data_IF_956775125281
#
_entry.id   IF_956775125281
#
_cell.length_a   1.000
_cell.length_b   1.000
_cell.length_c   1.000
_cell.angle_alpha   90.00
_cell.angle_beta   90.00
_cell.angle_gamma   90.00
#
_symmetry.space_group_name_H-M   'P 1'
#
loop_
_entity.id
_entity.type
_entity.pdbx_description
1 polymer ?
#
# COMPACT_ATOMS: atom_id res chain seq x y z
N UNK A 1 43.55 0.02 8.64
CA UNK A 1 44.44 0.14 8.00
C UNK A 1 44.03 1.99 7.04
N UNK A 2 44.97 2.60 6.80
CA UNK A 2 45.16 3.34 6.23
C UNK A 2 45.81 3.31 4.82
N UNK A 3 46.50 3.62 4.07
CA UNK A 3 45.97 5.48 3.46
C UNK A 3 45.38 5.62 2.23
N UNK A 4 44.66 6.99 1.93
CA UNK A 4 44.44 7.74 0.94
C UNK A 4 45.82 8.39 0.72
N UNK A 5 46.21 8.32 -0.70
CA UNK A 5 47.28 9.14 -1.83
C UNK A 5 47.29 9.21 -2.92
N UNK A 6 45.94 8.57 -3.78
CA UNK A 6 46.27 8.87 -5.23
C UNK A 6 45.48 9.89 -5.85
N UNK A 7 44.53 10.70 -4.56
CA UNK A 7 44.17 11.85 -5.59
C UNK A 7 44.67 13.60 -5.79
N UNK A 8 45.94 13.24 -5.02
CA UNK A 8 46.92 14.62 -5.18
C UNK A 8 47.89 14.43 -6.62
N UNK A 9 47.93 12.95 -6.90
CA UNK A 9 49.38 12.92 -8.19
C UNK A 9 49.09 13.59 -9.59
N UNK A 10 47.46 13.18 -9.78
CA UNK A 10 46.71 13.83 -11.41
C UNK A 10 46.79 15.83 -11.27
N UNK A 11 47.01 16.20 -9.98
CA UNK A 11 46.63 17.82 -10.05
C UNK A 11 48.08 18.18 -10.46
N UNK A 12 49.31 17.66 -10.30
CA UNK A 12 50.86 18.23 -10.11
C UNK A 12 51.44 17.85 -11.40
N UNK A 13 50.49 17.39 -13.00
CA UNK A 13 51.18 17.05 -13.94
C UNK A 13 50.83 18.29 -15.16
N UNK A 14 50.52 19.04 -14.75
CA UNK A 14 50.40 20.12 -15.49
C UNK A 14 51.08 21.45 -15.27
N UNK A 15 52.09 21.69 -15.07
CA UNK A 15 53.28 22.23 -14.82
C UNK A 15 54.20 22.13 -15.37
N UNK A 16 54.42 22.22 -17.17
CA UNK A 16 55.26 23.26 -17.38
C UNK A 16 55.04 23.60 -18.90
N UNK A 17 53.94 24.41 -18.93
CA UNK A 17 54.09 25.21 -20.69
C UNK A 17 53.36 26.72 -20.38
N UNK A 18 54.38 26.99 -19.37
CA UNK A 18 54.36 28.66 -19.40
C UNK A 18 55.54 29.50 -19.87
N UNK A 19 55.58 29.79 -21.06
CA UNK A 19 56.41 30.70 -21.93
C UNK A 19 56.19 31.95 -21.60
N UNK A 20 57.13 32.81 -22.25
CA UNK A 20 56.56 34.21 -21.43
C UNK A 20 55.93 35.00 -22.13
N UNK A 21 55.09 35.70 -21.43
CA UNK A 21 54.01 36.76 -21.74
C UNK A 21 53.36 36.72 -22.97
N UNK A 22 52.14 36.42 -23.21
CA UNK A 22 51.01 36.95 -24.25
C UNK A 22 49.86 37.93 -22.77
N UNK A 23 49.85 38.90 -22.86
CA UNK A 23 48.21 39.37 -21.86
C UNK A 23 46.96 38.48 -22.55
N UNK A 24 47.00 37.82 -21.40
CA UNK A 24 45.11 37.38 -21.47
C UNK A 24 44.62 38.44 -21.05
N UNK A 25 43.19 39.14 -22.05
CA UNK A 25 42.57 40.14 -21.31
C UNK A 25 42.47 39.50 -20.21
N UNK A 26 41.37 40.48 -19.47
CA UNK A 26 40.70 39.78 -18.49
C UNK A 26 39.38 39.90 -18.37
N UNK A 27 39.07 39.91 -19.38
CA UNK A 27 36.95 39.36 -20.18
C UNK A 27 37.47 38.12 -20.49
N UNK A 28 38.57 37.60 -21.53
CA UNK A 28 38.63 35.82 -21.71
C UNK A 28 39.43 34.97 -20.27
N UNK A 29 39.64 35.51 -19.43
CA UNK A 29 39.84 34.59 -18.39
C UNK A 29 38.41 34.51 -17.28
N UNK A 30 37.78 35.64 -17.12
CA UNK A 30 36.30 35.60 -16.48
C UNK A 30 35.24 34.84 -17.21
N UNK A 31 35.31 34.85 -18.60
CA UNK A 31 34.89 33.87 -19.38
C UNK A 31 34.90 33.03 -19.25
N UNK A 32 36.19 32.46 -18.90
CA UNK A 32 36.58 30.59 -18.55
C UNK A 32 36.27 30.25 -17.31
N UNK A 33 36.61 31.30 -16.64
CA UNK A 33 36.25 30.53 -15.28
C UNK A 33 34.51 30.64 -14.43
N UNK A 34 34.13 31.51 -15.28
CA UNK A 34 32.27 31.57 -15.50
C UNK A 34 31.50 30.42 -16.42
N UNK A 35 32.51 29.91 -17.84
CA UNK A 35 31.99 28.73 -18.06
C UNK A 35 32.39 27.28 -17.27
N UNK A 36 33.27 27.56 -16.50
CA UNK A 36 33.63 26.09 -16.00
C UNK A 36 32.61 26.00 -14.65
N UNK A 37 32.31 27.47 -13.87
CA UNK A 37 31.33 27.43 -12.60
C UNK A 37 30.08 26.99 -12.98
N UNK A 38 29.62 27.54 -14.25
CA UNK A 38 28.64 26.62 -15.24
C UNK A 38 28.19 24.94 -15.25
N UNK A 39 29.42 24.65 -15.67
CA UNK A 39 29.32 23.56 -16.32
C UNK A 39 29.69 22.66 -14.65
N UNK A 40 30.33 22.75 -13.89
CA UNK A 40 30.46 22.37 -12.25
C UNK A 40 28.71 22.18 -11.47
N UNK A 41 28.04 23.72 -11.94
CA UNK A 41 26.62 23.92 -11.28
C UNK A 41 25.66 23.05 -12.01
N UNK A 42 25.62 22.46 -13.18
CA UNK A 42 25.01 21.76 -13.85
C UNK A 42 25.36 20.60 -13.60
N UNK A 43 26.65 20.07 -12.93
CA UNK A 43 26.77 18.78 -13.04
C UNK A 43 26.67 18.51 -11.92
N UNK A 44 26.35 19.30 -10.57
CA UNK A 44 25.77 18.73 -9.21
C UNK A 44 24.47 18.61 -9.17
N UNK A 45 23.21 20.07 -10.00
CA UNK A 45 21.99 19.24 -9.87
C UNK A 45 21.20 17.97 -11.36
N UNK A 46 22.59 17.14 -11.69
CA UNK A 46 22.74 16.17 -12.61
C UNK A 46 22.48 14.70 -11.59
N UNK A 47 23.08 15.33 -10.42
CA UNK A 47 22.73 13.62 -9.50
C UNK A 47 21.43 13.21 -9.10
N UNK A 48 20.95 12.13 -10.06
CA UNK A 48 19.75 11.60 -9.58
C UNK A 48 19.04 11.98 -7.77
N UNK A 49 20.54 11.76 -7.36
CA UNK A 49 19.81 11.46 -5.80
C UNK A 49 19.40 13.36 -5.25
N UNK A 50 20.03 14.53 -5.48
CA UNK A 50 19.70 15.48 -5.08
C UNK A 50 17.88 16.07 -6.12
N UNK A 51 17.55 15.76 -7.22
CA UNK A 51 16.53 15.70 -7.88
C UNK A 51 15.26 14.98 -7.07
N UNK A 52 15.91 13.62 -6.88
CA UNK A 52 14.57 12.69 -6.21
C UNK A 52 14.45 13.53 -4.75
N UNK A 53 15.68 14.18 -3.78
CA UNK A 53 14.99 15.15 -2.93
C UNK A 53 14.53 15.98 -2.87
N UNK A 54 14.31 16.71 -3.60
CA UNK A 54 13.29 17.95 -3.75
C UNK A 54 12.02 17.12 -5.21
N UNK A 55 12.47 16.25 -5.91
CA UNK A 55 11.04 15.84 -6.29
C UNK A 55 10.75 14.00 -5.99
N UNK A 56 9.42 13.58 -6.02
CA UNK A 56 9.20 12.00 -5.84
C UNK A 56 9.94 11.16 -7.33
N UNK A 57 10.73 10.65 -6.87
CA UNK A 57 11.14 9.88 -8.30
C UNK A 57 10.58 8.40 -8.09
N UNK A 58 10.85 7.49 -9.18
CA UNK A 58 10.79 6.15 -9.16
C UNK A 58 11.78 5.77 -8.69
N UNK A 59 11.70 5.28 -7.41
CA UNK A 59 12.95 4.54 -7.38
C UNK A 59 13.28 2.73 -7.47
N UNK A 60 14.09 2.65 -8.25
CA UNK A 60 14.10 1.17 -9.09
C UNK A 60 14.62 0.34 -7.63
N UNK A 61 15.01 0.62 -6.98
CA UNK A 61 15.34 -0.04 -5.52
C UNK A 61 15.03 0.66 -4.32
N UNK A 62 13.67 0.01 -3.75
CA UNK A 62 13.27 0.28 -2.70
C UNK A 62 14.51 -0.18 -1.66
N UNK A 63 15.05 0.62 -0.58
CA UNK A 63 15.81 0.38 0.46
C UNK A 63 14.92 -0.70 1.36
N UNK A 64 15.69 -1.52 1.81
CA UNK A 64 15.23 -2.88 2.25
C UNK A 64 14.87 -1.94 3.83
N UNK A 65 15.02 -0.79 4.02
CA UNK A 65 14.20 0.09 5.20
C UNK A 65 12.75 -0.30 5.42
N UNK A 66 12.22 0.03 4.08
CA UNK A 66 10.65 0.13 3.51
C UNK A 66 9.92 -1.27 4.13
N UNK A 67 10.69 -2.74 3.88
CA UNK A 67 10.63 -4.14 4.95
C UNK A 67 10.47 -4.17 5.92
N UNK A 68 11.46 -2.88 6.87
CA UNK A 68 11.51 -3.13 7.89
C UNK A 68 10.45 -2.40 8.68
N UNK A 69 9.74 -1.02 8.41
CA UNK A 69 8.90 -0.40 8.93
C UNK A 69 7.55 -0.97 8.97
N UNK A 70 7.05 -1.70 8.12
CA UNK A 70 5.73 -2.31 7.62
C UNK A 70 5.72 -3.43 8.42
N UNK A 71 6.52 -4.16 9.46
CA UNK A 71 5.99 -4.93 10.40
C UNK A 71 5.81 -3.95 11.69
N UNK A 72 6.95 -3.63 12.05
CA UNK A 72 6.31 -2.36 13.30
C UNK A 72 5.04 -1.64 13.03
N UNK A 73 4.75 -0.97 11.73
CA UNK A 73 3.48 -0.24 11.66
C UNK A 73 2.24 -1.14 11.93
N UNK A 74 2.19 -2.11 11.42
CA UNK A 74 1.14 -3.12 11.60
C UNK A 74 1.15 -3.73 12.89
N UNK A 75 2.48 -4.29 13.56
CA UNK A 75 2.06 -4.72 15.19
C UNK A 75 2.17 -3.62 15.97
N UNK A 76 2.28 -2.36 15.93
CA UNK A 76 1.64 -1.01 16.51
C UNK A 76 0.12 -0.71 16.66
N UNK A 77 -0.09 -0.37 14.92
CA UNK A 77 -1.69 -0.07 14.70
C UNK A 77 -2.50 -0.75 14.36
N UNK A 78 -2.30 -2.21 14.07
CA UNK A 78 -3.43 -3.12 13.35
C UNK A 78 -3.66 -3.59 14.66
N UNK A 79 -4.73 -3.86 15.26
CA UNK A 79 -5.49 -4.93 15.95
C UNK A 79 -6.89 -5.31 15.90
N UNK A 80 -5.90 -7.03 16.39
CA UNK A 80 -6.76 -7.85 16.39
C UNK A 80 -7.20 -8.85 14.75
N UNK A 81 -6.34 -8.67 13.89
CA UNK A 81 -6.18 -8.76 12.74
C UNK A 81 -4.32 -9.68 12.61
N UNK A 82 -4.02 -10.86 13.53
CA UNK A 82 -2.96 -11.85 13.09
C UNK A 82 -2.84 -12.24 11.76
N UNK A 83 -3.78 -12.62 11.42
CA UNK A 83 -3.30 -13.39 9.52
C UNK A 83 -3.31 -12.40 8.81
N UNK A 84 -3.96 -11.17 8.93
CA UNK A 84 -4.01 -10.24 7.87
C UNK A 84 -1.87 -9.83 8.06
N UNK A 85 -1.70 -9.50 9.19
CA UNK A 85 -0.54 -8.89 9.63
C UNK A 85 0.76 -9.74 9.18
N UNK A 86 0.72 -11.27 9.31
CA UNK A 86 1.52 -12.30 9.37
C UNK A 86 1.25 -12.44 7.40
N UNK A 87 0.14 -12.59 6.78
CA UNK A 87 0.22 -12.77 5.00
C UNK A 87 0.81 -11.50 4.76
N UNK A 88 0.64 -10.51 4.96
CA UNK A 88 0.87 -8.84 4.16
C UNK A 88 2.55 -8.44 4.42
N UNK A 89 3.08 -9.00 5.60
CA UNK A 89 4.28 -8.58 5.68
C UNK A 89 5.19 -9.64 4.88
N UNK A 90 5.07 -10.78 5.25
CA UNK A 90 5.25 -12.10 4.46
C UNK A 90 5.80 -11.23 2.83
N UNK A 91 4.35 -10.91 2.55
CA UNK A 91 3.78 -11.06 0.59
C UNK A 91 4.94 -10.13 0.32
N UNK A 92 4.51 -8.69 1.11
CA UNK A 92 5.10 -7.41 0.39
C UNK A 92 6.38 -7.19 0.36
N UNK A 93 7.32 -8.38 1.99
CA UNK A 93 8.54 -8.19 2.28
C UNK A 93 9.19 -8.84 0.84
N UNK A 94 8.81 -9.83 0.46
CA UNK A 94 9.44 -11.44 -0.14
C UNK A 94 9.16 -10.45 -1.73
N UNK A 95 8.22 -10.11 -1.92
CA UNK A 95 7.70 -9.27 -3.66
C UNK A 95 8.87 -7.88 -3.62
N UNK A 96 8.88 -7.40 -2.48
CA UNK A 96 10.21 -6.21 -2.81
C UNK A 96 11.19 -6.61 -2.89
N UNK A 97 11.96 -7.81 -2.26
CA UNK A 97 13.43 -7.92 -2.05
C UNK A 97 13.61 -9.18 -3.27
N UNK A 98 12.59 -9.32 -3.94
CA UNK A 98 12.71 -10.11 -5.22
C UNK A 98 13.08 -9.30 -6.74
N UNK A 99 14.36 -9.03 -7.16
CA UNK A 99 14.48 -7.74 -7.85
C UNK A 99 14.10 -8.14 -9.61
N UNK A 100 13.89 -9.89 -9.31
CA UNK A 100 13.13 -10.49 -11.01
C UNK A 100 11.91 -11.16 -11.09
N UNK A 101 10.89 -10.73 -9.90
CA UNK A 101 9.39 -11.07 -9.71
C UNK A 101 8.91 -11.76 -11.27
N UNK A 102 8.17 -13.11 -11.71
CA UNK A 102 7.74 -13.74 -12.32
C UNK A 102 6.14 -12.64 -13.00
N UNK A 103 5.59 -12.56 -12.17
CA UNK A 103 4.19 -11.68 -12.10
C UNK A 103 4.39 -10.57 -11.10
N UNK A 104 3.15 -9.26 -10.99
CA UNK A 104 3.32 -8.27 -10.00
C UNK A 104 2.42 -9.35 -8.81
N UNK A 105 2.58 -8.71 -7.50
CA UNK A 105 1.99 -9.08 -6.64
C UNK A 105 0.74 -8.67 -6.19
N UNK A 106 -0.04 -9.46 -6.14
CA UNK A 106 -1.70 -9.47 -6.45
C UNK A 106 -1.93 -9.69 -4.81
N UNK A 107 -2.69 -8.80 -4.34
CA UNK A 107 -3.57 -8.73 -2.69
C UNK A 107 -4.69 -9.09 -2.73
N UNK A 108 -5.95 -9.96 -2.25
CA UNK A 108 -6.91 -9.65 -2.10
C UNK A 108 -7.63 -9.30 -0.44
N UNK A 109 -7.86 -8.24 -0.07
CA UNK A 109 -8.24 -8.17 1.74
C UNK A 109 -9.75 -8.03 1.36
N UNK A 110 -9.91 -9.00 2.27
CA UNK A 110 -11.73 -9.18 2.14
C UNK A 110 -11.94 -9.46 4.17
N UNK A 111 -13.39 -9.25 4.41
CA UNK A 111 -13.73 -9.21 5.45
C UNK A 111 -14.84 -7.37 5.67
N UNK A 112 -14.96 -7.93 7.29
CA UNK A 112 -16.38 -6.88 7.59
C UNK A 112 -15.54 -5.43 7.38
N UNK A 113 -16.52 -4.41 7.51
CA UNK A 113 -16.56 -3.26 7.43
C UNK A 113 -15.88 -2.83 9.02
N UNK A 114 -15.02 -1.85 8.39
CA UNK A 114 -14.30 -1.09 9.41
C UNK A 114 -13.41 -1.95 10.31
N UNK A 115 -13.16 -2.98 9.78
CA UNK A 115 -12.09 -4.12 10.50
C UNK A 115 -10.48 -3.81 10.24
N UNK A 116 -10.27 -2.27 9.50
CA UNK A 116 -8.51 -2.13 8.68
C UNK A 116 -8.28 -2.34 7.38
N UNK A 117 -9.05 -3.19 6.41
CA UNK A 117 -8.67 -2.85 5.35
C UNK A 117 -8.09 -2.23 4.43
N UNK A 118 -8.64 -0.65 3.99
CA UNK A 118 -8.18 0.42 3.88
C UNK A 118 -6.82 1.34 4.48
N UNK A 119 -7.05 0.75 5.92
CA UNK A 119 -5.98 1.51 7.40
C UNK A 119 -4.56 0.80 6.45
N UNK A 120 -4.64 -0.33 6.24
CA UNK A 120 -3.75 -1.83 5.72
C UNK A 120 -3.13 -0.99 4.80
N UNK A 121 -3.97 -0.52 3.31
CA UNK A 121 -3.23 -0.63 2.27
C UNK A 121 -2.69 1.08 2.45
N UNK A 122 -2.80 1.59 3.42
CA UNK A 122 -2.47 3.09 3.63
C UNK A 122 -1.17 2.57 4.23
N UNK A 123 -0.86 1.99 5.21
CA UNK A 123 0.06 1.51 5.86
C UNK A 123 1.57 0.87 4.68
N UNK A 124 0.78 0.45 4.28
CA UNK A 124 1.50 -0.63 2.73
C UNK A 124 2.17 1.02 1.90
N UNK A 125 1.35 1.67 1.14
CA UNK A 125 1.94 2.60 0.57
C UNK A 125 2.94 3.47 1.61
N UNK A 126 2.73 4.00 2.77
CA UNK A 126 3.65 4.65 3.37
C UNK A 126 4.49 3.95 3.85
N UNK A 127 4.79 2.57 3.70
CA UNK A 127 6.16 1.48 3.79
C UNK A 127 6.76 1.72 2.86
N UNK A 128 6.28 1.89 1.54
CA UNK A 128 6.77 2.07 0.51
C UNK A 128 7.15 3.14 0.05
N UNK A 129 6.52 3.96 0.42
CA UNK A 129 6.38 5.58 -0.85
C UNK A 129 6.05 6.67 0.36
N UNK A 130 7.45 7.88 0.05
CA UNK A 130 7.31 8.46 1.52
C UNK A 130 6.31 9.27 1.64
N UNK A 131 5.37 9.41 0.88
CA UNK A 131 4.28 10.32 0.56
C UNK A 131 2.95 9.32 0.90
N UNK A 132 3.30 8.13 1.00
CA UNK A 132 2.07 7.07 1.16
C UNK A 132 1.25 7.14 -0.25
N UNK A 133 -0.27 7.50 0.25
CA UNK A 133 -1.15 7.58 -0.87
C UNK A 133 -1.27 8.95 -1.39
N UNK A 134 -0.96 9.52 -1.01
CA UNK A 134 -0.62 10.84 -2.06
C UNK A 134 0.74 11.10 -3.01
N UNK A 135 1.46 10.02 -3.01
CA UNK A 135 2.50 9.66 -4.02
C UNK A 135 1.97 9.53 -5.60
N UNK A 136 2.75 9.93 -6.49
CA UNK A 136 2.42 9.84 -7.52
C UNK A 136 2.30 8.57 -8.54
N UNK A 137 3.29 7.62 -7.71
CA UNK A 137 3.04 5.99 -8.12
C UNK A 137 2.54 5.04 -7.31
N UNK A 138 1.17 5.63 -6.82
CA UNK A 138 0.21 5.21 -5.55
C UNK A 138 -0.86 5.75 -6.39
N UNK A 139 -1.56 4.62 -7.06
CA UNK A 139 -3.08 4.77 -7.51
C UNK A 139 -4.07 4.56 -6.97
N UNK A 140 -5.47 5.13 -6.34
CA UNK A 140 -6.39 4.80 -5.97
C UNK A 140 -7.62 4.70 -6.11
N UNK A 141 -8.30 3.69 -6.90
CA UNK A 141 -10.04 3.62 -7.04
C UNK A 141 -10.84 3.09 -6.19
N UNK A 142 -11.47 3.89 -6.00
CA UNK A 142 -13.09 3.46 -5.29
C UNK A 142 -13.86 2.90 -6.59
N UNK A 143 -14.83 1.81 -6.36
CA UNK A 143 -15.65 1.29 -7.18
C UNK A 143 -16.63 2.38 -7.19
N UNK A 144 -17.59 2.97 -6.61
CA UNK A 144 -19.07 3.25 -6.26
C UNK A 144 -18.30 4.97 -6.74
N UNK A 145 -17.21 5.31 -6.58
CA UNK A 145 -17.35 6.86 -6.80
C UNK A 145 -16.62 6.84 -8.31
N UNK A 146 -15.66 6.14 -8.83
CA UNK A 146 -14.91 6.43 -9.97
C UNK A 146 -15.76 5.52 -11.16
N UNK A 147 -16.36 4.11 -10.69
CA UNK A 147 -16.87 3.52 -11.73
C UNK A 147 -18.85 3.13 -11.41
N UNK A 148 -19.41 4.27 -11.44
CA UNK A 148 -20.71 4.25 -10.89
C UNK A 148 -21.93 3.98 -11.98
N UNK A 149 -21.87 4.07 -12.92
CA UNK A 149 -22.74 3.67 -13.97
C UNK A 149 -22.25 2.72 -14.76
N UNK A 150 -23.13 1.78 -14.79
CA UNK A 150 -23.15 0.46 -15.59
C UNK A 150 -23.04 0.74 -17.10
N UNK A 151 -23.53 2.01 -17.67
CA UNK A 151 -23.99 1.83 -19.00
C UNK A 151 -22.48 2.69 -19.62
N UNK A 152 -21.50 3.32 -18.65
CA UNK A 152 -20.64 3.42 -18.89
C UNK A 152 -18.81 2.45 -18.69
N UNK A 153 -19.30 1.97 -18.76
CA UNK A 153 -18.75 0.20 -18.53
C UNK A 153 -17.47 0.56 -19.76
N UNK A 154 -17.47 0.14 -20.97
CA UNK A 154 -16.62 0.24 -21.76
C UNK A 154 -15.83 1.59 -21.72
N UNK A 155 -16.29 2.88 -21.82
CA UNK A 155 -15.35 4.03 -21.06
C UNK A 155 -14.65 4.03 -19.82
N UNK A 156 -14.83 3.36 -18.82
CA UNK A 156 -14.17 3.46 -17.76
C UNK A 156 -13.27 2.38 -17.99
N UNK A 157 -13.77 0.72 -18.91
CA UNK A 157 -12.13 0.07 -19.16
C UNK A 157 -10.82 0.37 -20.20
N UNK A 158 -11.73 1.18 -20.86
CA UNK A 158 -10.87 2.25 -21.52
C UNK A 158 -9.67 3.05 -21.01
N UNK A 159 -10.45 4.22 -20.06
CA UNK A 159 -9.76 4.42 -18.98
C UNK A 159 -8.89 4.24 -18.27
N UNK A 160 -9.83 3.05 -17.33
CA UNK A 160 -8.46 2.27 -16.86
C UNK A 160 -7.52 1.56 -16.82
N UNK A 161 -7.27 0.98 -18.33
CA UNK A 161 -6.10 0.16 -18.98
C UNK A 161 -5.41 1.42 -19.76
N UNK A 162 -5.51 2.43 -20.03
CA UNK A 162 -4.64 3.78 -20.63
C UNK A 162 -3.78 4.20 -19.48
N UNK A 163 -4.57 4.38 -18.12
CA UNK A 163 -4.33 4.83 -16.98
C UNK A 163 -3.14 3.88 -16.43
N UNK A 164 -3.16 2.49 -16.11
CA UNK A 164 -2.36 1.15 -16.07
C UNK A 164 -1.62 1.28 -16.81
N UNK A 165 -1.73 1.11 -18.11
CA UNK A 165 -0.46 0.90 -18.79
C UNK A 165 0.54 2.33 -18.80
N UNK A 166 -0.16 3.48 -18.78
CA UNK A 166 0.78 4.78 -18.82
C UNK A 166 1.51 5.14 -17.31
N UNK A 167 1.03 4.15 -16.28
CA UNK A 167 1.71 4.59 -14.90
C UNK A 167 2.60 4.05 -14.96
N UNK A 168 2.56 2.68 -15.64
CA UNK A 168 3.71 1.60 -14.97
C UNK A 168 4.82 1.69 -15.95
N UNK A 169 4.33 2.56 -17.18
CA UNK A 169 5.42 2.72 -18.23
C UNK A 169 6.43 3.93 -17.53
N UNK A 170 5.69 4.84 -17.25
CA UNK A 170 6.36 5.94 -15.87
C UNK A 170 7.53 4.98 -15.02
N UNK A 171 6.82 4.21 -14.10
CA UNK A 171 7.07 3.36 -13.27
C UNK A 171 7.01 2.12 -12.78
N UNK A 172 7.58 0.86 -13.32
CA UNK A 172 7.11 -0.48 -13.04
C UNK A 172 6.43 -1.04 -11.54
N UNK A 173 7.26 -0.15 -10.37
CA UNK A 173 6.38 -0.21 -9.18
C UNK A 173 5.09 0.15 -8.77
N UNK A 174 4.38 1.11 -9.68
CA UNK A 174 3.32 1.29 -9.07
C UNK A 174 2.48 0.62 -8.48
N UNK A 175 1.82 0.85 -7.53
CA UNK A 175 0.90 0.55 -6.66
C UNK A 175 -0.59 0.94 -7.10
N UNK A 176 -1.25 -0.07 -6.92
CA UNK A 176 -2.62 0.13 -8.00
C UNK A 176 -3.76 -0.51 -6.32
N UNK A 177 -4.47 0.36 -5.97
CA UNK A 177 -5.34 0.10 -4.67
C UNK A 177 -6.67 0.21 -5.03
N UNK A 178 -7.64 -0.86 -5.93
CA UNK A 178 -9.24 -0.85 -5.85
C UNK A 178 -9.93 -1.32 -4.95
N UNK A 179 -10.88 -0.46 -3.86
CA UNK A 179 -11.28 -0.65 -3.13
C UNK A 179 -12.87 -1.02 -3.62
N UNK A 180 -14.22 -1.13 -2.51
CA UNK A 180 -15.08 -1.68 -2.79
C UNK A 180 -15.36 -2.43 -3.74
N UNK A 181 -14.42 -3.66 -4.29
CA UNK A 181 -14.27 -4.20 -5.10
C UNK A 181 -15.41 -5.03 -5.74
N UNK A 182 -16.34 -5.36 -4.48
CA UNK A 182 -17.44 -6.09 -4.55
C UNK A 182 -18.32 -5.33 -5.28
N UNK A 183 -18.30 -4.19 -5.54
CA UNK A 183 -19.24 -3.47 -6.24
C UNK A 183 -19.01 -2.88 -7.44
N UNK A 184 -17.58 -3.70 -7.88
CA UNK A 184 -17.48 -2.97 -9.01
C UNK A 184 -18.07 -4.27 -10.57
N UNK A 185 -18.19 -3.68 -11.50
CA UNK A 185 -18.81 -4.36 -12.63
C UNK A 185 -17.74 -5.86 -13.30
N UNK A 186 -18.33 -6.52 -13.74
CA UNK A 186 -17.41 -7.88 -13.88
C UNK A 186 -16.87 -7.60 -15.12
N UNK A 187 -16.97 -7.05 -16.27
CA UNK A 187 -16.18 -6.43 -17.30
C UNK A 187 -15.23 -5.42 -17.02
N UNK A 188 -15.00 -4.37 -15.88
CA UNK A 188 -13.88 -3.16 -15.77
C UNK A 188 -13.26 -4.71 -14.97
N UNK A 189 -13.47 -5.96 -14.04
CA UNK A 189 -12.33 -6.62 -13.62
C UNK A 189 -11.75 -7.31 -14.88
N UNK A 190 -12.40 -7.75 -15.74
CA UNK A 190 -12.12 -8.48 -17.01
C UNK A 190 -10.98 -7.62 -17.19
N UNK A 191 -10.98 -6.32 -17.25
CA UNK A 191 -10.31 -5.56 -18.41
C UNK A 191 -9.09 -5.58 -17.63
N UNK A 192 -8.83 -5.57 -15.92
CA UNK A 192 -7.31 -5.69 -15.33
C UNK A 192 -7.09 -7.13 -15.33
N UNK A 193 -7.23 -8.15 -15.66
CA UNK A 193 -6.91 -9.37 -15.64
C UNK A 193 -5.29 -9.49 -16.61
N UNK A 194 -5.09 -9.14 -17.68
CA UNK A 194 -4.28 -9.39 -18.36
C UNK A 194 -2.71 -8.55 -17.98
N UNK A 195 -3.04 -7.31 -16.35
CA UNK A 195 -2.01 -6.87 -16.17
C UNK A 195 -1.66 -7.91 -14.69
N UNK A 196 -2.38 -8.77 -14.11
CA UNK A 196 -2.19 -9.22 -13.27
C UNK A 196 -1.21 -10.88 -13.68
N UNK A 197 -1.46 -11.11 -14.76
CA UNK A 197 -1.06 -12.48 -15.63
C UNK A 197 1.12 -12.25 -15.82
N UNK A 198 0.67 -13.76 -15.88
CA UNK A 198 2.65 -14.16 -16.01
C UNK A 198 2.97 -13.31 -17.02
N UNK A 199 2.52 -12.69 -17.79
CA UNK A 199 3.31 -12.51 -19.24
C UNK A 199 4.39 -11.38 -18.53
N UNK A 200 5.73 -11.32 -19.68
CA UNK A 200 6.90 -11.02 -19.56
C UNK A 200 6.71 -9.27 -19.74
N UNK A 201 5.85 -9.00 -20.60
CA UNK A 201 5.44 -7.77 -21.96
C UNK A 201 4.13 -7.77 -21.85
N UNK A 202 3.38 -6.52 -22.15
CA UNK A 202 2.12 -7.00 -22.40
C UNK A 202 1.88 -5.45 -22.81
N UNK A 203 1.94 -5.24 -24.28
CA UNK A 203 2.09 -4.22 -25.39
C UNK A 203 3.68 -3.37 -24.73
N UNK A 204 4.23 -4.19 -24.98
CA UNK A 204 5.78 -3.56 -24.40
C UNK A 204 6.07 -2.80 -23.43
N UNK A 205 5.18 -3.14 -22.92
CA UNK A 205 5.69 -2.71 -20.57
C UNK A 205 5.05 -4.33 -19.92
N UNK A 206 6.16 -4.46 -19.25
CA UNK A 206 6.26 -5.02 -17.83
C UNK A 206 5.86 -5.04 -16.64
N UNK A 207 4.91 -5.24 -16.31
CA UNK A 207 3.67 -5.20 -14.86
C UNK A 207 4.43 -5.97 -13.75
N UNK A 208 5.57 -6.99 -14.14
CA UNK A 208 5.72 -8.22 -12.77
C UNK A 208 6.23 -7.04 -11.52
N UNK A 209 6.64 -5.70 -11.90
CA UNK A 209 7.35 -5.24 -10.66
C UNK A 209 6.04 -4.38 -9.51
N UNK A 210 4.26 -3.90 -10.57
CA UNK A 210 3.47 -3.57 -10.08
C UNK A 210 3.29 -4.25 -8.85
N UNK A 211 2.34 -3.55 -8.25
CA UNK A 211 1.46 -4.03 -6.98
C UNK A 211 0.18 -3.44 -7.27
N UNK A 212 -0.90 -4.85 -6.91
CA UNK A 212 -2.12 -4.66 -6.79
C UNK A 212 -3.35 -5.18 -5.11
N UNK A 213 -3.61 -4.20 -5.17
CA UNK A 213 -4.27 -4.60 -3.91
C UNK A 213 -6.00 -4.34 -4.03
N UNK A 214 -6.03 -5.42 -3.74
CA UNK A 214 -8.16 -5.58 -4.04
C UNK A 214 -8.65 -5.37 -2.58
N UNK A 215 -9.69 -4.54 -2.72
CA UNK A 215 -10.18 -4.66 -1.12
C UNK A 215 -11.74 -4.37 -1.23
N UNK A 216 -11.97 -5.90 -0.55
CA UNK A 216 -13.84 -6.11 -0.49
C UNK A 216 -14.32 -6.45 0.45
N UNK A 217 -15.54 -6.61 0.59
CA UNK A 217 -16.69 -7.18 1.92
C UNK A 217 -17.08 -8.35 1.91
N UNK A 218 -16.68 -8.88 0.09
CA UNK A 218 -17.21 -9.81 0.07
C UNK A 218 -16.58 -11.04 0.71
N UNK A 219 -17.33 -12.73 1.28
CA UNK A 219 -16.49 -13.27 2.10
C UNK A 219 -17.06 -12.97 3.50
N UNK A 220 -17.34 -11.63 4.35
CA UNK A 220 -17.31 -11.48 5.45
C UNK A 220 -18.15 -11.78 6.16
N UNK A 221 -19.50 -12.14 5.81
CA UNK A 221 -20.18 -13.23 6.64
C UNK A 221 -19.86 -14.70 6.84
N UNK A 222 -19.21 -15.19 6.03
CA UNK A 222 -18.73 -16.90 6.30
C UNK A 222 -16.89 -16.73 7.30
N UNK A 223 -16.26 -15.46 7.04
CA UNK A 223 -15.32 -15.13 7.87
C UNK A 223 -15.41 -15.29 9.44
N UNK A 224 -16.68 -13.97 9.32
CA UNK A 224 -17.22 -14.27 10.81
C UNK A 224 -18.02 -15.14 11.14
N UNK A 225 -18.69 -16.38 10.79
CA UNK A 225 -19.06 -17.06 11.22
C UNK A 225 -18.23 -17.66 11.59
N UNK A 226 -17.44 -18.51 10.66
CA UNK A 226 -15.51 -19.21 11.22
C UNK A 226 -15.57 -18.65 12.51
N UNK A 227 -14.94 -17.11 12.65
CA UNK A 227 -14.26 -16.75 14.13
C UNK A 227 -15.56 -17.13 14.86
N UNK A 228 -16.68 -16.66 14.98
CA UNK A 228 -17.80 -16.85 15.92
C UNK A 228 -17.85 -18.66 16.39
N UNK A 229 -17.53 -19.23 15.32
CA UNK A 229 -17.77 -20.55 15.72
C UNK A 229 -16.56 -21.27 16.46
N UNK A 230 -15.06 -20.14 16.43
CA UNK A 230 -13.72 -21.05 17.25
C UNK A 230 -14.26 -19.99 18.42
N UNK A 231 -14.80 -19.03 18.69
CA UNK A 231 -15.15 -18.41 19.99
C UNK A 231 -16.20 -19.15 21.21
N UNK A 232 -17.18 -19.63 20.38
CA UNK A 232 -17.96 -20.55 20.71
C UNK A 232 -17.65 -21.83 21.43
N UNK A 233 -16.39 -22.19 20.73
CA UNK A 233 -16.02 -23.71 21.11
C UNK A 233 -14.83 -23.10 22.49
N UNK A 234 -14.61 -21.80 22.80
CA UNK A 234 -14.12 -21.12 24.05
C UNK A 234 -12.28 -21.05 23.23
N UNK A 235 -12.58 -21.15 21.99
CA UNK A 235 -11.05 -20.92 21.42
C UNK A 235 -10.33 -19.68 21.82
N UNK A 236 -9.20 -19.38 21.27
CA UNK A 236 -8.33 -18.43 21.08
C UNK A 236 -8.59 -18.25 20.05
N UNK A 237 -8.79 -16.37 19.35
CA UNK A 237 -8.71 -16.14 17.98
C UNK A 237 -7.84 -16.14 17.77
N UNK A 238 -6.29 -16.29 18.24
CA UNK A 238 -4.99 -16.06 17.54
C UNK A 238 -4.71 -17.64 17.08
N UNK A 239 -5.74 -18.74 17.68
CA UNK A 239 -5.39 -19.76 17.43
C UNK A 239 -6.28 -20.28 15.11
N UNK A 240 -6.87 -19.22 15.42
CA UNK A 240 -7.03 -19.44 13.62
C UNK A 240 -6.38 -19.34 13.04
N UNK A 241 -6.26 -20.06 12.04
CA UNK A 241 -5.01 -20.27 11.00
C UNK A 241 -6.26 -19.90 9.52
N UNK A 242 -4.84 -19.66 8.57
CA UNK A 242 -5.62 -19.34 7.20
C UNK A 242 -6.12 -20.45 6.57
N UNK A 243 -5.76 -21.91 6.81
CA UNK A 243 -6.81 -22.95 6.74
C UNK A 243 -7.59 -22.90 7.01
N UNK A 244 -8.38 -22.58 8.10
CA UNK A 244 -9.88 -22.48 8.45
C UNK A 244 -10.16 -21.22 7.69
N UNK A 245 -9.84 -19.83 7.24
CA UNK A 245 -10.83 -19.31 6.29
C UNK A 245 -10.35 -19.90 5.06
N UNK A 246 -9.64 -20.25 4.29
CA UNK A 246 -9.07 -20.89 3.14
C UNK A 246 -10.74 -21.57 2.72
N UNK A 247 -11.50 -22.17 3.25
CA UNK A 247 -12.83 -23.10 3.22
C UNK A 247 -13.46 -22.04 2.99
N UNK A 248 -13.64 -21.10 3.92
CA UNK A 248 -14.80 -20.02 4.41
C UNK A 248 -15.04 -19.21 2.96
N UNK A 249 -13.80 -18.39 2.86
CA UNK A 249 -13.22 -18.07 1.60
C UNK A 249 -13.80 -18.82 0.46
N UNK A 250 -13.70 -19.86 -0.20
CA UNK A 250 -13.83 -20.65 -1.07
C UNK A 250 -14.53 -20.79 -1.13
N UNK A 251 -15.56 -20.90 -0.53
CA UNK A 251 -17.61 -21.63 -0.44
C UNK A 251 -17.73 -19.88 -0.88
N UNK A 252 -17.66 -18.64 -0.20
CA UNK A 252 -18.80 -17.60 -0.29
C UNK A 252 -18.38 -16.47 -1.42
N UNK A 253 -16.74 -16.51 -1.36
CA UNK A 253 -15.96 -15.59 -2.36
C UNK A 253 -15.92 -16.26 -3.98
N UNK A 254 -16.67 -17.66 -3.88
CA UNK A 254 -16.13 -18.60 -5.19
C UNK A 254 -17.49 -18.76 -5.86
N UNK A 255 -18.50 -18.88 -4.93
CA UNK A 255 -20.11 -19.44 -5.33
C UNK A 255 -21.41 -18.21 -5.54
N UNK A 256 -21.05 -16.77 -5.10
CA UNK A 256 -22.31 -16.04 -5.11
C UNK A 256 -21.80 -15.13 -6.21
N UNK A 257 -23.33 -15.96 -6.85
CA UNK A 257 -23.58 -14.93 -8.59
C UNK A 257 -23.68 -13.84 -8.19
N UNK A 258 -24.11 -13.12 -7.21
CA UNK A 258 -24.41 -11.76 -7.59
C UNK A 258 -23.14 -10.81 -6.74
N UNK A 259 -21.91 -10.82 -6.57
CA UNK A 259 -21.21 -10.10 -6.14
C UNK A 259 -19.85 -10.45 -7.63
N UNK A 260 -20.36 -9.14 -8.14
CA UNK A 260 -19.57 -8.75 -9.59
C UNK A 260 -18.16 -8.84 -9.36
N UNK A 261 -17.32 -8.70 -8.13
CA UNK A 261 -16.37 -9.83 -8.06
C UNK A 261 -15.86 -10.73 -8.15
N UNK A 262 -16.45 -11.71 -8.19
CA UNK A 262 -16.02 -13.34 -8.52
C UNK A 262 -16.68 -14.07 -9.48
N UNK A 263 -17.26 -13.19 -10.86
CA UNK A 263 -17.20 -14.53 -12.02
C UNK A 263 -16.20 -14.72 -12.84
N UNK A 264 -15.79 -16.11 -11.65
CA UNK A 264 -15.08 -16.86 -12.11
C UNK A 264 -13.51 -16.78 -13.02
N UNK A 265 -12.98 -15.97 -13.25
CA UNK A 265 -12.07 -15.88 -14.11
C UNK A 265 -10.78 -15.33 -13.46
N UNK A 266 -10.81 -14.55 -12.60
CA UNK A 266 -9.40 -13.93 -11.71
C UNK A 266 -9.25 -15.09 -11.47
N UNK A 267 -9.83 -15.85 -10.49
CA UNK A 267 -9.34 -17.13 -9.52
C UNK A 267 -9.20 -18.40 -10.29
N UNK A 268 -9.92 -18.72 -11.55
CA UNK A 268 -9.75 -19.79 -12.60
C UNK A 268 -8.26 -20.07 -12.87
N UNK A 269 -7.19 -19.35 -12.87
CA UNK A 269 -5.80 -18.45 -13.60
C UNK A 269 -4.79 -18.59 -12.66
N UNK A 270 -5.29 -18.61 -10.57
CA UNK A 270 -4.59 -17.85 -10.00
C UNK A 270 -3.67 -16.78 -9.71
N UNK A 271 -4.54 -15.62 -10.40
CA UNK A 271 -4.12 -14.05 -10.56
C UNK A 271 -4.14 -13.65 -9.56
N UNK A 272 -4.67 -14.05 -8.34
CA UNK A 272 -4.42 -13.38 -6.79
C UNK A 272 -3.13 -14.27 -6.42
N UNK A 273 -2.64 -13.60 -5.72
CA UNK A 273 -1.10 -14.19 -4.87
C UNK A 273 -1.88 -14.99 -3.42
N UNK A 274 -2.50 -14.07 -2.77
CA UNK A 274 -2.74 -14.16 -1.27
C UNK A 274 -4.05 -13.28 -0.71
N UNK A 275 -4.95 -14.41 -0.69
CA UNK A 275 -6.32 -13.75 0.04
C UNK A 275 -6.03 -13.94 1.47
N UNK A 276 -6.06 -12.52 1.94
CA UNK A 276 -5.94 -11.89 3.13
C UNK A 276 -7.68 -11.51 4.31
N UNK A 277 -7.90 -12.47 5.13
CA UNK A 277 -8.78 -12.59 5.72
C UNK A 277 -8.66 -11.19 7.06
N UNK A 278 -9.94 -10.35 6.83
CA UNK A 278 -10.03 -9.39 8.09
C UNK A 278 -11.35 -9.87 8.92
N UNK A 279 -10.76 -10.00 10.43
CA UNK A 279 -11.99 -10.70 11.31
C UNK A 279 -12.82 -9.77 11.69
N UNK A 280 -14.11 -10.25 12.31
CA UNK A 280 -14.84 -8.65 13.08
C UNK A 280 -13.93 -8.55 14.34
N UNK A 281 -14.11 -7.01 14.75
CA UNK A 281 -13.33 -6.99 15.84
C UNK A 281 -14.28 -7.10 17.26
N UNK A 282 -14.23 -7.47 18.08
CA UNK A 282 -14.02 -7.68 19.85
C UNK A 282 -14.07 -6.58 20.27
N UNK A 283 -14.88 -6.01 21.38
CA UNK A 283 -14.50 -5.28 22.17
C UNK A 283 -13.07 -4.83 22.85
N UNK A 284 -12.65 -5.73 22.92
CA UNK A 284 -11.23 -5.11 23.60
C UNK A 284 -10.36 -4.51 21.99
N UNK A 285 -10.62 -4.62 20.75
CA UNK A 285 -10.17 -4.21 19.89
C UNK A 285 -10.70 -2.55 19.76
N UNK A 286 -12.09 -2.66 20.15
CA UNK A 286 -12.67 -1.56 19.74
C UNK A 286 -11.80 -0.46 20.62
N UNK A 287 -12.10 -1.13 21.95
CA UNK A 287 -11.60 0.08 23.18
C UNK A 287 -10.26 0.18 23.18
N UNK A 288 -8.77 -0.36 21.87
CA UNK A 288 -8.00 0.06 21.48
C UNK A 288 -7.66 0.86 20.48
N UNK A 289 -9.04 0.76 19.47
CA UNK A 289 -8.65 1.96 18.45
C UNK A 289 -9.34 3.49 19.22
N UNK A 290 -10.38 3.16 20.16
CA UNK A 290 -10.78 4.87 20.90
C UNK A 290 -8.96 5.48 21.80
N UNK A 291 -8.67 4.16 22.31
CA UNK A 291 -7.15 4.70 22.93
C UNK A 291 -6.35 5.50 22.18
N UNK A 292 -6.51 5.01 20.72
CA UNK A 292 -5.17 5.86 19.90
C UNK A 292 -5.58 6.72 19.50
N UNK A 293 -7.49 6.95 18.95
CA UNK A 293 -7.98 8.45 18.57
C UNK A 293 -7.95 9.39 19.61
N UNK A 294 -8.07 8.90 20.85
CA UNK A 294 -7.72 9.72 22.16
C UNK A 294 -6.30 10.27 22.30
N UNK A 295 -5.17 9.57 21.92
CA UNK A 295 -3.88 9.94 22.15
C UNK A 295 -3.60 10.70 20.99
N UNK A 296 -4.18 10.31 19.72
CA UNK A 296 -3.88 10.96 18.48
C UNK A 296 -4.49 12.27 18.44
N UNK A 297 -5.56 12.65 19.04
CA UNK A 297 -6.08 13.91 19.46
C UNK A 297 -5.21 15.14 20.77
N UNK A 298 -4.63 14.36 21.23
CA UNK A 298 -3.95 14.84 22.28
C UNK A 298 -4.54 14.79 23.69
N UNK A 299 -5.68 13.85 23.85
CA UNK A 299 -6.57 14.31 25.27
C UNK A 299 -5.59 12.99 26.15
N UNK A 300 -5.97 13.37 27.50
CA UNK A 300 -5.53 12.52 28.60
C UNK A 300 -6.47 10.96 28.08
N UNK A 301 -5.51 9.57 27.98
CA UNK A 301 -6.56 8.84 27.81
C UNK A 301 -7.04 8.53 29.84
N UNK A 302 -8.27 8.40 29.94
CA UNK A 302 -9.66 8.16 30.77
C UNK A 302 -10.14 6.56 30.49
N UNK A 303 -9.76 5.65 30.89
CA UNK A 303 -10.15 4.45 30.72
C UNK A 303 -12.12 3.91 31.10
N UNK A 304 -12.53 5.39 32.00
CA UNK A 304 -14.00 5.11 32.09
C UNK A 304 -14.24 5.67 30.43
N UNK A 305 -13.79 6.73 30.03
CA UNK A 305 -14.47 7.45 28.82
C UNK A 305 -14.14 6.39 27.93
N UNK A 306 -13.37 5.83 27.64
CA UNK A 306 -12.74 4.28 26.58
C UNK A 306 -14.34 3.45 27.14
N UNK A 307 -14.41 3.19 28.26
CA UNK A 307 -15.41 2.22 28.14
C UNK A 307 -16.65 2.66 27.73
N UNK A 308 -16.83 3.63 28.18
CA UNK A 308 -18.32 3.73 27.63
C UNK A 308 -18.45 4.39 26.25
N UNK A 309 -17.52 4.71 25.52
CA UNK A 309 -17.82 5.00 24.33
C UNK A 309 -17.73 3.72 23.46
N UNK A 310 -16.78 2.61 23.99
CA UNK A 310 -17.21 1.43 23.72
C UNK A 310 -18.76 0.50 23.99
N UNK A 311 -19.12 0.64 24.64
CA UNK A 311 -20.17 0.39 25.60
C UNK A 311 -21.13 0.68 24.97
N UNK A 312 -21.45 1.71 24.22
CA UNK A 312 -22.28 2.51 23.17
C UNK A 312 -22.18 1.82 21.88
N UNK A 313 -21.31 1.42 21.12
CA UNK A 313 -21.10 0.79 19.85
C UNK A 313 -22.07 -0.59 20.27
N UNK A 314 -22.51 -0.49 18.59
CA UNK A 314 -23.39 -1.74 18.84
C UNK A 314 -22.85 -3.08 18.35
N UNK A 315 -23.14 -4.12 18.57
CA UNK A 315 -22.52 -5.24 18.87
C UNK A 315 -23.41 -6.49 18.43
N UNK A 316 -22.51 -7.87 17.56
CA UNK A 316 -23.24 -9.04 17.62
C UNK A 316 -22.77 -10.18 17.57
N UNK A 317 -23.67 -11.46 17.95
CA UNK A 317 -24.75 -11.64 17.40
C UNK A 317 -25.83 -11.24 18.94
N UNK A 318 -26.72 -10.62 18.46
CA UNK A 318 -27.43 -9.79 19.80
C UNK A 318 -27.46 -10.36 21.19
N UNK A 319 -27.22 -11.62 21.41
CA UNK A 319 -27.16 -12.16 22.99
C UNK A 319 -25.82 -12.79 23.29
N UNK A 320 -25.00 -12.83 22.47
CA UNK A 320 -23.56 -12.73 23.06
C UNK A 320 -22.88 -11.21 22.90
N UNK A 321 -23.13 -10.55 22.12
CA UNK A 321 -22.85 -9.24 21.56
C UNK A 321 -20.91 -8.74 21.78
N UNK A 322 -20.50 -10.05 20.91
CA UNK A 322 -19.25 -9.98 20.79
C UNK A 322 -18.14 -8.83 19.85
N UNK A 323 -19.01 -9.30 18.42
CA UNK A 323 -18.51 -8.61 17.31
C UNK A 323 -18.71 -6.86 17.40
N UNK A 324 -18.51 -6.21 16.34
CA UNK A 324 -18.91 -4.77 16.49
C UNK A 324 -19.29 -4.88 15.14
N UNK A 325 -20.56 -3.93 15.14
CA UNK A 325 -21.32 -4.50 13.68
C UNK A 325 -20.38 -2.99 12.06
N UNK A 326 -19.55 -2.11 13.07
CA UNK A 326 -19.04 -1.51 12.49
C UNK A 326 -17.42 -0.94 12.56
N UNK A 327 -17.11 -2.01 13.32
CA UNK A 327 -15.36 -2.14 13.60
C UNK A 327 -15.10 -0.70 14.11
N UNK A 328 -14.01 -0.10 14.07
CA UNK A 328 -13.70 1.29 14.80
C UNK A 328 -13.83 2.31 13.44
N UNK A 329 -15.02 2.01 12.94
CA UNK A 329 -15.27 2.84 11.40
C UNK A 329 -16.09 4.24 12.50
N UNK A 330 -16.98 4.00 13.20
CA UNK A 330 -17.59 5.06 14.04
C UNK A 330 -17.39 6.01 15.39
N UNK A 331 -15.83 5.25 15.63
CA UNK A 331 -15.00 5.44 16.93
C UNK A 331 -14.92 7.36 16.96
N UNK A 332 -14.52 7.66 15.85
CA UNK A 332 -13.92 9.04 15.68
C UNK A 332 -15.55 10.04 15.86
N UNK A 333 -16.33 9.82 15.48
CA UNK A 333 -17.49 10.38 15.47
C UNK A 333 -18.27 10.47 17.17
N UNK A 334 -17.80 9.62 17.74
CA UNK A 334 -18.34 9.00 19.04
C UNK A 334 -17.46 9.88 20.21
N UNK A 335 -16.55 10.29 19.77
CA UNK A 335 -15.46 11.18 20.63
C UNK A 335 -15.99 12.92 20.82
N UNK A 336 -16.27 13.06 19.70
CA UNK A 336 -17.04 14.51 20.09
C UNK A 336 -18.02 14.69 20.14
N UNK A 337 -18.62 13.73 21.07
CA UNK A 337 -19.65 14.37 22.10
C UNK A 337 -18.91 13.80 23.75
N UNK A 338 -18.05 13.59 23.69
CA UNK A 338 -17.01 13.47 24.55
C UNK A 338 -15.89 14.70 25.43
N UNK A 339 -15.56 15.16 24.26
CA UNK A 339 -14.71 16.29 24.24
C UNK A 339 -14.95 17.24 23.35
N UNK A 340 -15.26 18.61 24.69
CA UNK A 340 -15.40 20.01 23.81
C UNK A 340 -14.10 20.25 22.60
N UNK A 341 -14.42 21.01 21.26
CA UNK A 341 -13.11 21.35 20.82
C UNK A 341 -12.92 22.54 20.76
#
# INVERSE_FOLDING_TARGET
MRPRRDALAALLALLPLLGPARAVEPISLGLALAGAAASALTGIISYPSLYCYFRECCLQHHDRRAAAGLQESLDRKLFGQHLASKVIVKAVKGFLNNTNPKKPLALSLHGWTGTGKNFVSKIVAESIYKRGLKSKYVHQFVATLHFPHADSVNLYKDQLQSWIRGNVSLCPRSLFIFDEMDKMHAGLIDSIKPFLDYYELLNGVSYRKAMFIFLSNAGAEKITEVTLDFWRKGKMREEIQLTDMQNALSVSVFNNKNSGFWHSTLIDRNLIDYFVPFLPLEYKHVKMCVRVEVEARGYAVDEDILTRIADEMTYFPREERIYSDKGCKTVYAKLDYYYDF
#
